data_IF_378288138238
#
_entry.id   IF_378288138238
#
_cell.length_a   1.000
_cell.length_b   1.000
_cell.length_c   1.000
_cell.angle_alpha   90.00
_cell.angle_beta   90.00
_cell.angle_gamma   90.00
#
_symmetry.space_group_name_H-M   'P 1'
#
loop_
_entity.id
_entity.type
_entity.pdbx_description
1 polymer ?
#
# COMPACT_ATOMS: atom_id res chain seq x y z
N UNK A 1 8.07 17.45 15.75
CA UNK A 1 8.33 15.82 14.51
C UNK A 1 7.90 16.00 13.17
N UNK A 2 8.19 16.14 11.95
CA UNK A 2 7.52 16.57 10.57
C UNK A 2 6.38 15.33 10.31
N UNK A 3 5.21 15.00 9.91
CA UNK A 3 4.19 14.28 9.45
C UNK A 3 4.22 13.67 7.91
N UNK A 4 4.03 12.95 7.72
CA UNK A 4 3.78 12.46 5.96
C UNK A 4 2.58 11.25 6.20
N UNK A 5 1.54 11.96 5.89
CA UNK A 5 0.57 11.27 5.78
C UNK A 5 0.55 10.27 4.60
N UNK A 6 -0.23 8.84 4.30
CA UNK A 6 -0.33 8.17 3.43
C UNK A 6 -2.16 7.72 3.97
N UNK A 7 -2.55 7.51 2.61
CA UNK A 7 -3.87 7.33 2.64
C UNK A 7 -4.04 5.97 2.12
N UNK A 8 -4.63 4.67 3.14
CA UNK A 8 -4.64 3.50 2.37
C UNK A 8 -6.20 3.08 2.22
N UNK A 9 -6.10 2.76 0.96
CA UNK A 9 -7.80 2.79 -0.07
C UNK A 9 -7.59 1.12 -0.09
N UNK A 10 -9.05 0.85 -0.25
CA UNK A 10 -9.69 -0.63 -0.40
C UNK A 10 -10.27 -1.01 0.28
N UNK A 11 -11.15 -2.16 -0.38
CA UNK A 11 -12.48 -2.88 0.15
C UNK A 11 -12.56 -3.26 1.88
N UNK A 12 -13.21 -3.24 2.10
CA UNK A 12 -12.85 -3.97 3.67
C UNK A 12 -12.85 -5.89 3.39
N UNK A 13 -11.90 -6.29 4.42
CA UNK A 13 -11.31 -7.90 4.04
C UNK A 13 -10.47 -7.75 3.06
N UNK A 14 -9.48 -6.88 2.25
CA UNK A 14 -8.58 -6.78 1.24
C UNK A 14 -7.65 -7.48 1.92
N UNK A 15 -7.26 -6.85 2.81
CA UNK A 15 -6.23 -6.97 3.97
C UNK A 15 -5.18 -6.13 3.77
N UNK A 16 -5.38 -4.91 4.04
CA UNK A 16 -5.03 -3.31 4.13
C UNK A 16 -3.94 -3.53 6.00
N UNK A 17 -4.57 -3.81 7.06
CA UNK A 17 -4.23 -3.89 8.24
C UNK A 17 -3.02 -5.26 8.20
N UNK A 18 -3.37 -6.22 7.29
CA UNK A 18 -2.31 -7.59 7.20
C UNK A 18 -1.30 -6.78 6.35
N UNK A 19 -1.76 -5.95 5.66
CA UNK A 19 0.00 -5.48 4.44
C UNK A 19 0.70 -4.83 5.24
N UNK A 20 0.01 -4.08 6.05
CA UNK A 20 1.04 -2.81 6.66
C UNK A 20 1.90 -3.67 8.23
N UNK A 21 0.89 -5.00 8.94
CA UNK A 21 1.91 -6.08 9.55
C UNK A 21 3.05 -6.89 8.82
N UNK A 22 2.90 -7.15 7.47
CA UNK A 22 3.84 -7.51 6.62
C UNK A 22 4.78 -6.33 6.47
N UNK A 23 4.40 -4.98 5.85
CA UNK A 23 5.69 -4.02 5.67
C UNK A 23 6.49 -3.83 7.00
N UNK A 24 5.56 -3.65 8.49
CA UNK A 24 6.53 -3.19 9.23
C UNK A 24 7.49 -5.02 9.89
N UNK A 25 7.13 -6.14 9.84
CA UNK A 25 7.83 -7.01 10.08
C UNK A 25 8.92 -7.37 8.83
N UNK A 26 8.63 -6.85 8.07
CA UNK A 26 9.85 -7.34 6.59
C UNK A 26 10.48 -6.00 6.81
N UNK A 27 10.46 -4.40 6.96
CA UNK A 27 11.14 -3.92 7.29
C UNK A 27 12.18 -4.28 8.90
N UNK A 28 11.64 -4.82 9.64
CA UNK A 28 12.21 -4.99 10.84
C UNK A 28 13.23 -6.12 10.87
N UNK A 29 12.75 -7.17 10.05
CA UNK A 29 14.07 -8.34 9.44
C UNK A 29 15.15 -8.14 8.35
N UNK A 30 15.22 -6.91 7.42
CA UNK A 30 15.59 -6.11 6.95
C UNK A 30 16.50 -4.97 7.47
N UNK A 31 16.32 -4.39 8.67
CA UNK A 31 17.26 -3.42 9.15
C UNK A 31 18.26 -3.56 9.54
N UNK A 32 18.94 -4.77 9.20
CA UNK A 32 20.48 -5.28 9.73
C UNK A 32 21.26 -4.85 8.50
N UNK A 33 20.39 -4.47 7.53
CA UNK A 33 20.76 -4.12 5.85
C UNK A 33 21.43 -2.39 5.68
N UNK A 34 20.50 -1.77 6.45
CA UNK A 34 20.23 -0.23 6.90
C UNK A 34 20.38 0.40 8.08
N UNK A 35 21.25 1.68 7.82
CA UNK A 35 21.04 1.97 9.18
C UNK A 35 19.42 2.53 9.80
N UNK A 36 18.58 2.39 9.40
CA UNK A 36 16.70 2.61 9.08
C UNK A 36 16.39 2.24 10.25
N UNK A 37 15.73 2.86 11.46
CA UNK A 37 14.54 2.32 12.68
C UNK A 37 12.96 2.45 11.78
N UNK A 38 12.02 2.08 12.00
CA UNK A 38 11.04 2.28 11.85
C UNK A 38 9.97 1.87 13.19
N UNK A 39 9.58 2.66 13.82
CA UNK A 39 9.23 2.48 15.46
C UNK A 39 7.81 2.94 15.46
N UNK A 40 6.54 1.31 15.51
CA UNK A 40 5.03 1.91 16.20
C UNK A 40 5.44 2.94 16.94
N UNK A 41 3.99 3.85 17.10
CA UNK A 41 3.46 4.06 18.42
C UNK A 41 3.05 2.77 19.08
N UNK A 42 2.20 3.26 20.66
CA UNK A 42 1.98 1.72 21.24
C UNK A 42 0.56 1.62 20.59
N UNK A 43 -0.10 2.55 20.04
CA UNK A 43 -1.47 1.56 19.59
C UNK A 43 -1.57 1.08 18.39
N UNK A 44 -0.47 1.33 17.63
CA UNK A 44 -0.45 1.12 16.29
C UNK A 44 0.62 -0.33 16.82
N UNK A 45 1.72 -0.70 17.48
CA UNK A 45 1.98 -1.80 18.02
C UNK A 45 1.25 -2.71 18.67
N UNK A 46 0.23 -2.74 19.10
CA UNK A 46 -0.56 -3.62 20.01
C UNK A 46 -1.86 -4.12 18.80
N UNK A 47 -2.12 -3.44 18.16
CA UNK A 47 -3.22 -3.57 16.46
C UNK A 47 -2.10 -4.69 15.95
N UNK A 48 -0.65 -4.07 15.18
CA UNK A 48 0.59 -5.26 14.92
C UNK A 48 0.37 -6.20 15.16
N UNK A 49 0.67 -6.44 16.75
CA UNK A 49 1.10 -8.10 17.22
C UNK A 49 -0.13 -8.37 17.02
N UNK A 50 -1.14 -8.09 17.61
CA UNK A 50 -2.48 -8.68 17.74
C UNK A 50 -2.76 -9.71 15.80
N UNK A 51 -2.66 -8.90 15.14
CA UNK A 51 -2.78 -9.06 13.52
C UNK A 51 -1.65 -9.91 12.97
N UNK A 52 -0.29 -10.08 14.15
CA UNK A 52 0.58 -11.00 13.59
C UNK A 52 0.47 -12.35 14.36
N UNK A 53 -0.06 -12.07 15.30
CA UNK A 53 -0.37 -13.31 15.98
C UNK A 53 -1.61 -14.21 15.81
N UNK A 54 -2.68 -12.98 14.89
CA UNK A 54 -3.45 -13.73 14.34
C UNK A 54 -3.20 -14.48 12.70
N UNK A 55 -1.96 -13.95 11.84
CA UNK A 55 -2.03 -14.53 10.75
C UNK A 55 -1.02 -15.79 10.82
N UNK A 56 -0.10 -16.29 12.26
CA UNK A 56 0.49 -16.71 12.78
C UNK A 56 -0.45 -18.28 13.20
N UNK A 57 -1.08 -17.52 13.31
CA UNK A 57 -2.40 -19.01 14.18
C UNK A 57 -3.33 -19.66 12.85
N UNK A 58 -3.54 -18.53 11.78
CA UNK A 58 -3.96 -19.07 10.36
C UNK A 58 -3.26 -20.76 9.86
N UNK A 59 -1.80 -20.38 10.18
CA UNK A 59 -1.34 -21.20 10.11
C UNK A 59 -0.83 -22.75 10.85
N UNK A 60 -2.13 -22.76 11.30
CA UNK A 60 -2.08 -24.05 12.22
C UNK A 60 -3.16 -24.79 11.47
N UNK A 61 -3.89 -24.18 11.28
CA UNK A 61 -4.75 -25.04 10.27
C UNK A 61 -3.75 -25.29 8.22
N UNK A 62 -4.28 -26.41 8.07
CA UNK A 62 -3.69 -26.67 6.98
C UNK A 62 -4.61 -25.47 5.62
N UNK A 63 -6.22 -25.49 5.36
CA UNK A 63 -6.68 -24.84 5.19
C UNK A 63 -7.62 -23.88 6.04
N UNK A 64 -7.11 -22.65 5.69
CA UNK A 64 -7.76 -21.30 5.98
C UNK A 64 -9.44 -20.91 5.61
N UNK A 65 -9.88 -21.58 6.17
CA UNK A 65 -11.32 -21.29 6.39
C UNK A 65 -12.20 -20.07 6.70
N UNK A 66 -11.99 -19.14 5.37
CA UNK A 66 -12.35 -17.74 5.96
C UNK A 66 -11.23 -16.82 5.61
N UNK A 67 -11.06 -16.06 5.23
CA UNK A 67 -9.53 -14.82 5.14
C UNK A 67 -9.96 -13.99 6.43
N UNK A 68 -8.90 -13.61 7.35
CA UNK A 68 -9.18 -13.25 8.49
C UNK A 68 -9.93 -12.13 8.94
N UNK A 69 -11.05 -12.42 9.55
CA UNK A 69 -12.36 -11.52 9.83
C UNK A 69 -11.83 -10.16 9.96
N UNK A 70 -12.31 -9.11 8.86
CA UNK A 70 -12.09 -7.97 8.75
C UNK A 70 -12.30 -7.49 10.30
N UNK A 71 -10.87 -6.77 10.41
CA UNK A 71 -10.93 -5.76 11.93
C UNK A 71 -12.41 -5.28 12.25
N UNK A 72 -13.20 -6.26 13.24
CA UNK A 72 -13.97 -5.63 13.34
C UNK A 72 -13.94 -4.59 14.57
N UNK A 73 -14.32 -3.55 13.92
CA UNK A 73 -14.10 -1.96 14.83
C UNK A 73 -15.20 -1.48 14.38
N UNK A 74 -15.83 -0.87 15.11
CA UNK A 74 -17.15 0.12 14.51
C UNK A 74 -17.19 0.99 13.28
N UNK A 75 -17.78 0.81 12.31
CA UNK A 75 -17.68 0.42 10.93
C UNK A 75 -17.00 2.23 10.26
N UNK A 76 -17.41 3.27 11.30
CA UNK A 76 -17.16 4.35 11.12
C UNK A 76 -16.02 5.26 12.23
N UNK A 77 -14.84 4.34 12.19
CA UNK A 77 -13.58 5.15 12.40
C UNK A 77 -12.52 5.23 12.21
N UNK A 78 -11.95 6.22 11.35
CA UNK A 78 -10.71 6.16 10.81
C UNK A 78 -9.59 5.37 11.69
N UNK A 79 -9.00 4.26 10.94
CA UNK A 79 -8.07 3.58 11.74
C UNK A 79 -6.74 4.53 11.62
N UNK A 80 -5.82 4.57 12.34
CA UNK A 80 -4.39 4.94 11.70
C UNK A 80 -3.66 4.53 12.54
N UNK A 81 -2.37 4.47 11.48
CA UNK A 81 -1.46 3.68 12.33
C UNK A 81 0.27 4.21 11.71
N UNK A 82 0.65 4.46 13.06
CA UNK A 82 1.79 6.12 13.51
C UNK A 82 3.35 5.46 13.46
N UNK A 83 4.29 5.52 12.49
CA UNK A 83 5.52 5.28 12.62
C UNK A 83 6.23 6.08 12.82
N UNK A 84 7.12 6.34 13.95
CA UNK A 84 8.38 7.05 13.53
C UNK A 84 9.86 6.22 12.96
N UNK A 85 10.43 7.23 11.76
CA UNK A 85 11.13 6.93 11.12
C UNK A 85 12.71 7.32 11.42
N UNK A 86 13.19 7.27 11.61
CA UNK A 86 14.73 7.15 11.99
C UNK A 86 15.89 6.45 11.91
N UNK A 87 16.97 6.99 12.65
CA UNK A 87 18.45 6.18 12.51
C UNK A 87 17.96 5.20 13.32
N UNK A 88 19.21 3.84 13.49
CA UNK A 88 18.70 2.85 14.28
C UNK A 88 19.37 3.59 15.85
N UNK A 89 18.67 3.55 16.85
CA UNK A 89 19.06 3.93 18.38
C UNK A 89 18.74 5.36 18.57
N UNK A 90 18.46 6.12 17.62
CA UNK A 90 17.98 7.63 18.02
C UNK A 90 16.84 7.85 17.53
N UNK A 91 16.70 8.84 18.04
CA UNK A 91 14.84 9.33 18.37
C UNK A 91 14.22 9.49 16.79
N UNK A 92 12.98 9.37 16.23
CA UNK A 92 12.77 9.19 14.81
C UNK A 92 12.59 10.46 14.70
N UNK A 93 13.31 11.36 13.48
CA UNK A 93 13.01 12.70 12.94
C UNK A 93 11.71 12.49 12.12
N UNK A 94 11.11 11.81 11.43
CA UNK A 94 9.84 11.81 10.42
C UNK A 94 8.86 10.71 11.33
N UNK A 95 7.53 11.27 11.12
CA UNK A 95 6.34 9.94 11.55
C UNK A 95 5.45 10.26 9.98
N UNK A 96 5.34 9.22 10.17
CA UNK A 96 4.82 7.95 8.50
C UNK A 96 3.11 7.58 9.63
N UNK A 97 2.03 8.53 8.92
CA UNK A 97 0.78 8.36 9.43
C UNK A 97 0.09 7.38 8.46
N UNK A 98 0.02 5.95 8.17
CA UNK A 98 -1.12 5.44 7.70
C UNK A 98 -2.76 5.89 7.81
N UNK A 99 -3.41 6.78 7.40
CA UNK A 99 -4.52 6.14 7.24
C UNK A 99 -5.75 5.38 7.00
N UNK A 100 -6.07 4.37 7.43
CA UNK A 100 -6.51 3.10 6.57
C UNK A 100 -8.20 3.24 7.19
N UNK A 101 -8.41 3.79 6.13
CA UNK A 101 -10.06 4.08 5.78
C UNK A 101 -10.88 3.18 5.55
N UNK A 102 -11.96 2.82 6.01
CA UNK A 102 -13.42 2.08 5.97
C UNK A 102 -13.47 1.34 5.00
N UNK A 103 -13.91 0.34 4.37
CA UNK A 103 -14.09 0.05 3.03
C UNK A 103 -15.63 0.29 2.74
N UNK A 104 -16.32 -0.02 3.92
CA UNK A 104 -17.78 0.77 3.47
C UNK A 104 -18.28 2.71 3.09
N UNK A 105 -17.41 3.14 3.44
CA UNK A 105 -17.51 4.50 2.82
C UNK A 105 -17.44 4.72 1.19
N UNK A 106 -17.03 3.94 0.77
CA UNK A 106 -16.56 3.19 -0.93
C UNK A 106 -18.58 3.09 -1.43
N UNK A 107 -19.37 2.60 -0.36
CA UNK A 107 -20.47 1.92 -0.66
C UNK A 107 -21.54 3.22 -1.17
N UNK A 108 -22.38 3.02 -2.59
CA UNK A 108 -22.88 4.23 -3.53
C UNK A 108 -23.94 4.88 -2.53
N UNK A 109 -24.69 4.39 -1.14
CA UNK A 109 -25.16 4.93 0.24
C UNK A 109 -24.14 5.84 1.09
N UNK A 110 -22.99 6.17 0.74
CA UNK A 110 -21.64 7.30 1.57
C UNK A 110 -22.57 8.64 1.35
N UNK A 111 -22.75 8.79 2.69
CA UNK A 111 -23.63 10.78 3.05
C UNK A 111 -22.54 11.54 1.99
N UNK A 112 -23.06 12.81 1.98
CA UNK A 112 -21.78 13.92 1.34
C UNK A 112 -21.04 14.45 1.91
N UNK A 113 -21.35 13.96 3.67
CA UNK A 113 -19.58 14.29 4.51
C UNK A 113 -19.03 13.20 4.67
N UNK A 114 -19.16 11.63 4.16
CA UNK A 114 -18.50 10.60 4.28
C UNK A 114 -17.84 10.80 2.83
N UNK A 115 -18.25 11.57 1.77
CA UNK A 115 -17.43 11.82 0.71
C UNK A 115 -16.36 12.79 0.80
N UNK A 116 -17.04 13.87 1.24
CA UNK A 116 -16.16 15.04 1.50
C UNK A 116 -15.20 14.84 2.22
N UNK A 117 -14.86 14.06 3.50
CA UNK A 117 -13.82 13.21 4.06
C UNK A 117 -13.32 12.63 3.44
N UNK A 118 -13.27 11.71 2.76
CA UNK A 118 -12.51 11.01 1.34
C UNK A 118 -11.72 11.56 0.71
N UNK A 119 -12.33 12.71 0.02
CA UNK A 119 -11.80 13.88 -0.59
C UNK A 119 -10.59 14.36 0.19
N UNK A 120 -10.74 14.93 1.71
CA UNK A 120 -10.16 15.26 2.32
C UNK A 120 -8.85 14.51 2.60
N UNK A 121 -8.78 13.37 2.82
CA UNK A 121 -7.56 12.13 3.13
C UNK A 121 -6.75 12.07 1.72
N UNK A 122 -7.49 12.17 0.53
CA UNK A 122 -6.75 12.22 -0.67
C UNK A 122 -5.96 13.49 -1.08
N UNK A 123 -6.34 14.28 -0.97
CA UNK A 123 -5.88 15.83 -1.18
C UNK A 123 -4.94 16.02 -0.28
N UNK A 124 -5.16 15.20 1.05
CA UNK A 124 -4.05 15.87 2.28
C UNK A 124 -2.81 14.74 2.52
N UNK A 125 -2.32 13.66 1.70
CA UNK A 125 -1.83 12.57 1.97
C UNK A 125 -0.77 12.97 0.70
N UNK A 126 0.77 12.41 1.06
CA UNK A 126 1.58 12.67 0.18
C UNK A 126 1.10 11.68 -0.69
N UNK A 127 0.80 10.45 -0.73
CA UNK A 127 0.67 9.02 -0.89
C UNK A 127 -0.15 8.29 -0.43
N UNK A 128 -1.02 7.90 -1.72
CA UNK A 128 -2.11 6.63 -2.15
C UNK A 128 -2.01 5.41 -2.26
N UNK A 129 -2.06 4.01 -1.35
CA UNK A 129 -2.14 2.97 -0.94
C UNK A 129 -3.32 2.42 -1.48
N UNK A 130 -3.50 1.86 -2.27
CA UNK A 130 -4.51 0.86 -3.28
C UNK A 130 -4.53 -0.58 -3.32
N UNK A 131 -4.85 -0.98 -1.75
CA UNK A 131 -5.18 -2.67 -1.73
C UNK A 131 -5.60 -3.47 -2.37
N UNK A 132 -5.37 -4.33 -3.40
CA UNK A 132 -6.28 -4.96 -4.54
C UNK A 132 -6.11 -6.46 -4.19
N UNK A 133 -7.48 -6.85 -3.69
CA UNK A 133 -7.13 -8.23 -3.64
C UNK A 133 -6.94 -9.06 -5.14
N UNK A 134 -6.14 -9.84 -5.19
CA UNK A 134 -5.16 -10.31 -6.35
C UNK A 134 -6.40 -11.44 -7.04
N UNK A 135 -6.59 -12.43 -5.91
CA UNK A 135 -7.72 -13.86 -6.35
C UNK A 135 -8.72 -13.16 -7.03
N UNK A 136 -9.68 -11.85 -6.34
CA UNK A 136 -10.56 -11.14 -7.55
C UNK A 136 -10.28 -10.62 -8.65
N UNK A 137 -8.94 -10.37 -8.67
CA UNK A 137 -8.66 -9.79 -10.16
C UNK A 137 -8.14 -10.59 -11.60
N UNK A 138 -7.76 -11.71 -10.35
CA UNK A 138 -7.11 -12.65 -11.26
C UNK A 138 -7.92 -14.79 -11.89
N UNK A 139 -8.56 -14.99 -10.70
CA UNK A 139 -9.19 -15.66 -10.98
C UNK A 139 -10.79 -15.66 -11.96
N UNK A 140 -11.06 -16.68 -12.69
CA UNK A 140 -12.01 -16.77 -12.96
C UNK A 140 -12.02 -15.50 -14.45
N UNK A 141 -11.35 -15.01 -14.74
CA UNK A 141 -11.29 -14.16 -16.13
C UNK A 141 -11.26 -12.70 -15.25
N UNK A 142 -11.17 -12.67 -14.12
CA UNK A 142 -11.49 -11.31 -13.26
C UNK A 142 -13.07 -10.81 -12.66
N UNK A 143 -14.10 -12.25 -12.67
CA UNK A 143 -15.10 -12.31 -12.47
C UNK A 143 -15.82 -11.24 -11.27
N UNK A 144 -14.64 -11.44 -10.15
CA UNK A 144 -15.07 -10.55 -9.19
C UNK A 144 -14.51 -9.28 -9.09
N UNK A 145 -13.45 -8.99 -9.65
CA UNK A 145 -12.81 -7.76 -9.38
C UNK A 145 -13.69 -6.34 -9.51
N UNK A 146 -14.97 -5.84 -10.33
CA UNK A 146 -15.50 -5.04 -9.79
C UNK A 146 -16.39 -4.81 -8.71
N UNK A 147 -16.89 -6.64 -8.44
CA UNK A 147 -17.20 -6.69 -7.21
C UNK A 147 -16.71 -6.27 -5.85
N UNK A 148 -15.52 -6.78 -5.29
CA UNK A 148 -14.50 -6.40 -4.83
C UNK A 148 -13.96 -5.47 -4.40
N UNK A 149 -13.04 -5.54 -5.83
CA UNK A 149 -11.87 -4.19 -5.69
C UNK A 149 -12.19 -2.96 -6.28
N UNK A 150 -13.72 -2.93 -6.79
CA UNK A 150 -14.90 -1.43 -7.00
C UNK A 150 -13.38 -0.42 -7.69
N UNK A 151 -12.42 -1.08 -8.78
CA UNK A 151 -12.33 0.08 -9.77
C UNK A 151 -12.93 1.20 -10.56
N UNK A 152 -13.85 1.56 -10.56
CA UNK A 152 -14.90 2.23 -11.21
C UNK A 152 -15.09 3.26 -10.09
N UNK A 153 -15.15 2.76 -8.67
CA UNK A 153 -16.04 3.80 -7.38
C UNK A 153 -14.24 4.64 -7.36
N UNK A 154 -12.88 3.44 -7.37
CA UNK A 154 -11.76 4.13 -7.18
C UNK A 154 -11.59 5.56 -7.98
N UNK A 155 -11.76 5.06 -9.49
CA UNK A 155 -11.42 5.99 -10.19
C UNK A 155 -12.39 7.61 -10.20
N UNK A 156 -13.74 7.25 -9.79
CA UNK A 156 -14.40 8.38 -9.35
C UNK A 156 -14.16 9.23 -8.05
N UNK A 157 -13.89 8.79 -7.33
CA UNK A 157 -12.69 9.30 -6.20
C UNK A 157 -11.93 9.86 -6.41
N UNK A 158 -10.73 9.33 -7.33
CA UNK A 158 -9.66 10.13 -7.86
C UNK A 158 -10.50 11.21 -8.54
N UNK A 159 -11.11 11.20 -9.63
CA UNK A 159 -11.54 12.68 -10.52
C UNK A 159 -12.03 13.87 -9.48
N UNK A 160 -12.56 13.48 -8.03
CA UNK A 160 -12.90 14.29 -8.10
C UNK A 160 -11.81 14.87 -6.71
N UNK A 161 -11.07 13.97 -5.78
CA UNK A 161 -10.37 14.77 -5.45
C UNK A 161 -8.78 15.68 -5.91
N UNK A 162 -8.59 14.80 -7.14
CA UNK A 162 -7.07 15.05 -8.00
C UNK A 162 -8.03 16.34 -8.69
N UNK A 163 -8.99 17.09 -8.64
CA UNK A 163 -9.06 17.87 -10.09
C UNK A 163 -8.14 19.03 -9.57
N UNK A 164 -8.01 19.74 -8.65
CA UNK A 164 -7.32 20.80 -8.19
C UNK A 164 -6.07 20.08 -7.85
N UNK A 165 -5.24 19.40 -7.73
CA UNK A 165 -4.11 18.88 -7.70
C UNK A 165 -2.84 19.89 -7.74
N UNK A 166 -2.51 20.54 -6.83
CA UNK A 166 -1.49 21.47 -7.07
C UNK A 166 0.09 21.21 -6.49
N UNK A 167 0.14 19.59 -5.96
CA UNK A 167 1.13 19.90 -6.01
C UNK A 167 1.15 17.75 -6.01
N UNK A 168 3.02 17.40 -5.94
CA UNK A 168 2.95 15.68 -6.66
C UNK A 168 2.27 14.90 -5.55
N UNK A 169 2.03 13.72 -6.13
CA UNK A 169 1.21 12.67 -5.46
C UNK A 169 1.68 11.07 -5.77
N UNK A 170 2.11 10.32 -4.71
CA UNK A 170 3.00 8.69 -5.48
C UNK A 170 1.20 7.96 -4.86
N UNK A 171 1.11 6.95 -6.17
CA UNK A 171 -0.27 6.25 -6.31
C UNK A 171 0.32 4.79 -6.26
N UNK A 172 0.73 3.92 -5.19
CA UNK A 172 0.95 2.78 -5.15
C UNK A 172 -0.05 1.76 -5.27
N UNK A 173 -0.56 0.67 -6.28
CA UNK A 173 -0.94 -0.48 -6.10
C UNK A 173 -0.89 -0.87 -6.18
N UNK A 174 -1.22 -1.57 -5.01
CA UNK A 174 -0.83 -3.16 -4.14
C UNK A 174 -1.53 -4.51 -4.29
N UNK A 175 -1.17 -4.84 -5.35
CA UNK A 175 -1.99 -6.50 -5.14
C UNK A 175 -1.25 -6.98 -3.91
N UNK A 176 -2.51 -7.74 -3.12
CA UNK A 176 -2.24 -8.42 -1.75
C UNK A 176 -2.65 -9.89 -2.30
N UNK A 177 -2.63 -10.83 -1.08
CA UNK A 177 -2.41 -12.46 -1.91
C UNK A 177 -1.71 -12.67 -2.76
N UNK A 178 -1.08 -12.22 -2.81
CA UNK A 178 -0.22 -12.25 -4.35
C UNK A 178 0.59 -14.06 -4.47
N UNK A 179 0.77 -14.89 -3.35
CA UNK A 179 1.40 -15.99 -3.73
C UNK A 179 1.60 -16.75 -4.64
N UNK A 180 0.18 -17.24 -4.92
CA UNK A 180 0.03 -17.99 -6.14
C UNK A 180 0.54 -17.58 -7.74
N UNK A 181 0.48 -16.07 -7.59
CA UNK A 181 0.81 -14.80 -9.16
C UNK A 181 2.49 -14.57 -9.33
N UNK A 182 2.85 -15.05 -7.74
CA UNK A 182 4.15 -14.72 -8.41
C UNK A 182 5.22 -15.73 -8.07
N UNK A 183 4.74 -16.92 -8.81
CA UNK A 183 5.72 -18.35 -8.61
C UNK A 183 6.26 -18.33 -9.57
N UNK A 184 6.19 -17.52 -10.62
CA UNK A 184 7.17 -17.39 -12.22
C UNK A 184 6.48 -15.79 -12.83
N UNK A 185 7.97 -15.69 -13.72
CA UNK A 185 7.90 -14.41 -14.42
C UNK A 185 6.60 -13.84 -15.58
N UNK A 186 6.21 -15.57 -16.00
CA UNK A 186 4.69 -15.47 -16.97
C UNK A 186 3.46 -14.90 -15.75
N UNK A 187 3.31 -15.80 -14.80
CA UNK A 187 1.92 -15.40 -14.42
C UNK A 187 2.64 -13.61 -13.52
N UNK A 188 3.56 -13.43 -12.68
CA UNK A 188 3.68 -12.02 -12.52
C UNK A 188 3.87 -10.85 -13.55
N UNK A 189 4.01 -11.69 -14.74
CA UNK A 189 3.67 -10.85 -15.70
C UNK A 189 2.18 -10.67 -16.42
N UNK A 190 1.34 -11.31 -16.34
CA UNK A 190 -0.21 -11.85 -16.39
C UNK A 190 -0.76 -10.83 -14.98
N UNK A 191 0.12 -10.69 -13.88
CA UNK A 191 -0.96 -10.31 -12.77
C UNK A 191 -0.47 -8.62 -12.93
N UNK A 192 0.26 -8.02 -13.78
CA UNK A 192 0.92 -6.85 -13.87
C UNK A 192 -0.02 -6.52 -15.14
N UNK A 193 -0.29 -7.16 -16.16
CA UNK A 193 -1.77 -6.88 -17.18
C UNK A 193 -2.89 -6.95 -16.57
N UNK A 194 -2.92 -7.16 -16.17
CA UNK A 194 -4.60 -7.75 -14.84
C UNK A 194 -4.79 -6.24 -14.46
N UNK A 195 -4.13 -5.74 -13.80
CA UNK A 195 -4.11 -5.02 -12.94
C UNK A 195 -3.68 -3.20 -13.71
N UNK A 196 -3.38 -3.26 -14.96
CA UNK A 196 -3.20 -2.03 -16.00
C UNK A 196 -4.58 -2.46 -16.44
N UNK A 197 -5.26 -3.60 -16.47
CA UNK A 197 -6.46 -3.74 -17.39
C UNK A 197 -7.65 -3.14 -16.53
N UNK A 198 -7.63 -4.29 -15.59
CA UNK A 198 -8.59 -3.47 -13.92
C UNK A 198 -9.12 -1.96 -14.21
N UNK A 199 -7.45 -1.39 -13.75
CA UNK A 199 -7.78 0.23 -13.13
C UNK A 199 -7.36 1.26 -14.56
N UNK A 200 -7.34 0.68 -16.07
CA UNK A 200 -7.26 1.36 -16.90
C UNK A 200 -7.68 2.89 -16.97
N UNK A 201 -8.95 2.99 -16.50
CA UNK A 201 -9.92 4.59 -16.48
C UNK A 201 -8.75 5.22 -15.10
N UNK A 202 -8.50 4.79 -14.14
CA UNK A 202 -8.20 5.82 -13.10
C UNK A 202 -6.08 5.72 -13.79
N UNK A 203 -5.74 4.68 -14.21
CA UNK A 203 -4.57 5.16 -14.85
C UNK A 203 -4.50 6.04 -16.24
N UNK A 204 -5.62 5.90 -16.99
CA UNK A 204 -5.95 7.46 -17.82
C UNK A 204 -6.00 8.25 -17.84
N UNK A 205 -7.11 8.51 -16.29
CA UNK A 205 -7.06 9.63 -15.66
C UNK A 205 -5.44 10.25 -15.37
N UNK A 206 -4.92 9.50 -14.55
CA UNK A 206 -3.16 9.89 -14.12
C UNK A 206 -2.67 10.43 -15.79
N UNK A 207 -2.90 9.94 -16.40
CA UNK A 207 -2.38 10.26 -18.13
C UNK A 207 -2.96 11.39 -18.08
N UNK A 208 -4.08 12.03 -17.90
CA UNK A 208 -4.39 13.05 -18.22
C UNK A 208 -3.33 14.58 -18.10
N UNK A 209 -3.27 15.64 -19.28
CA UNK A 209 -2.00 16.39 -19.30
C UNK A 209 -2.14 17.06 -17.76
N UNK A 210 -3.10 17.25 -17.26
CA UNK A 210 -3.40 18.12 -16.19
C UNK A 210 -2.65 17.14 -14.93
N UNK A 211 -2.68 15.92 -14.45
CA UNK A 211 -2.03 15.23 -13.71
C UNK A 211 -1.01 14.50 -13.72
N UNK A 212 -0.88 14.49 -15.50
CA UNK A 212 1.02 13.50 -16.25
C UNK A 212 1.89 13.92 -15.32
N UNK A 213 2.07 15.18 -14.73
CA UNK A 213 3.47 15.95 -14.44
C UNK A 213 3.23 15.91 -12.73
N UNK A 214 2.24 15.67 -12.02
CA UNK A 214 1.93 15.49 -10.91
C UNK A 214 1.86 14.19 -9.89
N UNK A 215 1.49 13.22 -10.33
CA UNK A 215 1.25 11.92 -9.88
C UNK A 215 2.14 10.75 -10.54
N UNK A 216 3.00 9.86 -9.55
CA UNK A 216 3.96 8.99 -9.75
C UNK A 216 2.62 7.74 -9.63
N UNK A 217 3.33 6.78 -10.32
CA UNK A 217 1.96 5.57 -9.95
C UNK A 217 2.63 4.07 -11.10
N UNK A 218 2.73 3.05 -9.60
CA UNK A 218 3.57 2.50 -9.07
C UNK A 218 2.74 0.97 -9.01
N UNK A 219 2.90 0.04 -9.31
CA UNK A 219 2.67 -1.98 -8.86
C UNK A 219 3.98 -2.14 -8.20
N UNK A 220 3.09 -2.95 -6.89
CA UNK A 220 4.05 -3.37 -6.04
C UNK A 220 3.42 -4.15 -5.45
N UNK A 221 3.44 -5.86 -6.29
CA UNK A 221 2.17 -6.57 -5.73
C UNK A 221 2.87 -7.31 -4.45
N UNK A 222 2.56 -7.93 -3.43
CA UNK A 222 2.99 -8.65 -2.31
C UNK A 222 1.98 -9.62 -1.83
N UNK A 223 3.00 -10.43 -1.00
CA UNK A 223 3.04 -11.73 -0.65
C UNK A 223 2.67 -11.55 0.86
N UNK A 224 1.26 -11.37 1.49
CA UNK A 224 1.51 -11.12 2.47
C UNK A 224 1.69 -11.92 3.66
N UNK A 225 1.41 -13.04 3.69
CA UNK A 225 1.65 -13.99 4.44
C UNK A 225 2.50 -15.07 3.88
N UNK A 226 3.35 -15.24 2.50
CA UNK A 226 4.08 -15.38 1.74
C UNK A 226 4.09 -17.41 1.90
N UNK A 227 3.15 -17.88 2.95
CA UNK A 227 3.43 -19.36 2.59
C UNK A 227 1.98 -20.13 2.93
N UNK A 228 1.02 -19.34 2.25
CA UNK A 228 -0.83 -19.22 2.15
C UNK A 228 -0.48 -19.03 0.21
N UNK A 229 -1.29 -20.08 -0.36
CA UNK A 229 -1.72 -19.62 -1.63
C UNK A 229 -3.41 -19.82 -2.10
N UNK A 230 -3.69 -19.00 -2.53
CA UNK A 230 -5.17 -19.06 -2.89
C UNK A 230 -5.70 -20.72 -3.48
N UNK A 231 -6.87 -21.03 -2.48
CA UNK A 231 -7.31 -22.67 -3.91
C UNK A 231 -8.50 -22.59 -4.32
N UNK A 232 -9.18 -21.70 -4.54
CA UNK A 232 -10.73 -21.84 -4.59
C UNK A 232 -11.73 -20.94 -3.98
N UNK A 233 -12.80 -20.47 -4.98
CA UNK A 233 -13.75 -19.64 -4.82
C UNK A 233 -15.08 -20.94 -4.66
N UNK A 234 -15.43 -20.44 -2.93
CA UNK A 234 -16.65 -21.54 -2.76
C UNK A 234 -18.26 -20.06 -2.94
N UNK A 235 -19.12 -20.75 -3.81
CA UNK A 235 -20.46 -19.39 -4.17
C UNK A 235 -21.54 -19.63 -2.78
N UNK A 236 -21.32 -19.39 -1.88
CA UNK A 236 -22.67 -19.40 -1.03
C UNK A 236 -23.51 -17.95 -1.39
N UNK A 237 -25.09 -18.32 -1.76
CA UNK A 237 -25.13 -17.15 -2.02
C UNK A 237 -25.20 -16.39 -2.96
N UNK A 238 -24.53 -16.15 -3.94
CA UNK A 238 -24.15 -14.95 -5.21
C UNK A 238 -22.68 -14.38 -4.66
N UNK A 239 -22.49 -14.44 -2.92
CA UNK A 239 -21.34 -13.82 -2.74
C UNK A 239 -19.78 -14.89 -2.60
N UNK A 240 -18.68 -14.76 -3.50
CA UNK A 240 -17.45 -15.25 -2.97
C UNK A 240 -16.66 -15.39 -1.97
N UNK A 241 -16.59 -16.93 -1.43
CA UNK A 241 -15.84 -17.39 -0.38
C UNK A 241 -14.26 -17.25 -0.88
N UNK A 242 -13.39 -16.53 -0.95
CA UNK A 242 -11.79 -17.39 -0.91
C UNK A 242 -11.54 -17.98 0.02
N UNK A 243 -11.12 -19.41 -1.05
CA UNK A 243 -10.26 -20.44 0.52
C UNK A 243 -8.83 -20.38 0.11
N UNK A 244 -8.10 -20.73 0.60
CA UNK A 244 -6.88 -20.57 1.13
C UNK A 244 -6.02 -21.79 1.50
N UNK A 245 -4.96 -22.21 1.29
CA UNK A 245 -4.41 -23.40 1.83
C UNK A 245 -3.04 -22.80 2.14
N UNK A 246 -2.17 -23.60 2.94
CA UNK A 246 -0.48 -23.50 3.63
C UNK A 246 0.07 -24.06 2.04
N UNK A 247 0.77 -23.90 1.32
CA UNK A 247 1.78 -24.55 0.87
C UNK A 247 2.45 -26.04 1.28
N UNK A 248 3.02 -26.15 2.30
CA UNK A 248 3.22 -27.46 3.09
C UNK A 248 2.66 -27.51 4.13
N UNK A 249 2.70 -28.51 5.04
CA UNK A 249 2.34 -28.54 6.31
C UNK A 249 3.41 -27.87 7.21
N UNK A 250 4.37 -27.90 7.26
CA UNK A 250 5.77 -27.43 8.36
C UNK A 250 5.87 -25.34 7.18
N UNK A 251 5.08 -25.32 6.58
CA UNK A 251 4.73 -24.19 6.10
C UNK A 251 4.80 -22.84 7.49
N UNK A 252 5.87 -21.84 7.56
CA UNK A 252 5.51 -20.93 8.88
C UNK A 252 5.48 -19.24 7.58
N UNK A 253 4.91 -18.43 8.55
CA UNK A 253 4.42 -17.32 7.91
C UNK A 253 6.40 -16.31 7.62
N UNK A 254 5.66 -16.00 6.44
CA UNK A 254 7.37 -15.67 5.81
C UNK A 254 6.47 -14.52 4.51
N UNK A 255 6.24 -13.67 5.10
CA UNK A 255 5.99 -12.25 3.92
C UNK A 255 7.03 -12.09 2.85
N UNK A 256 6.74 -11.80 1.35
CA UNK A 256 7.17 -11.41 0.33
C UNK A 256 7.26 -9.98 -0.05
N UNK A 257 8.09 -9.58 -0.04
CA UNK A 257 7.87 -7.76 -1.19
C UNK A 257 7.05 -7.24 -0.51
N UNK A 258 6.88 -7.43 0.72
CA UNK A 258 5.89 -6.19 1.73
C UNK A 258 6.77 -5.04 1.93
N UNK A 259 7.75 -4.78 2.24
CA UNK A 259 8.90 -3.59 2.23
C UNK A 259 8.99 -2.98 0.62
N UNK A 260 8.49 -3.41 -0.42
CA UNK A 260 8.54 -2.49 -1.84
C UNK A 260 7.59 -1.51 -1.65
N UNK A 261 5.86 -1.49 -1.30
CA UNK A 261 5.57 -0.02 -1.06
C UNK A 261 6.25 1.21 0.01
N UNK A 262 6.81 0.75 1.12
CA UNK A 262 7.49 1.18 1.46
C UNK A 262 9.05 1.99 1.11
N UNK A 263 9.59 1.71 -0.10
CA UNK A 263 10.74 1.85 -0.56
C UNK A 263 10.58 2.92 -1.61
N UNK A 264 9.48 2.29 -2.25
CA UNK A 264 8.59 3.31 -3.16
C UNK A 264 8.30 5.37 -2.45
N UNK A 265 7.87 4.76 -1.48
CA UNK A 265 7.08 6.10 -0.21
C UNK A 265 8.36 6.83 -0.31
N UNK A 266 9.11 6.19 0.49
CA UNK A 266 10.62 6.73 0.66
C UNK A 266 11.32 7.46 -0.28
N UNK A 267 11.27 6.66 -1.45
CA UNK A 267 11.98 6.85 -2.93
C UNK A 267 11.19 8.43 -3.40
N UNK A 268 10.29 8.65 -3.46
CA UNK A 268 9.29 9.76 -4.02
C UNK A 268 9.12 10.83 -3.01
N UNK A 269 9.57 10.57 -1.56
CA UNK A 269 10.02 11.81 -0.80
C UNK A 269 11.05 12.20 -0.66
N UNK A 270 12.28 11.19 -1.06
CA UNK A 270 13.80 11.88 -1.13
C UNK A 270 13.50 12.50 -2.38
N UNK A 271 12.82 11.94 -3.86
CA UNK A 271 13.25 13.35 -4.80
C UNK A 271 12.41 14.55 -4.12
N UNK A 272 11.05 14.17 -3.82
CA UNK A 272 10.46 15.23 -3.61
C UNK A 272 11.22 16.70 -2.86
N UNK A 273 12.07 16.02 -1.60
CA UNK A 273 13.26 16.47 -0.21
C UNK A 273 14.61 17.62 -1.61
N UNK A 274 14.55 16.64 -2.47
CA UNK A 274 15.58 17.08 -3.83
C UNK A 274 14.95 18.12 -4.64
N UNK A 275 13.84 18.01 -5.09
CA UNK A 275 13.18 19.14 -5.87
C UNK A 275 13.03 20.17 -5.47
N UNK A 276 12.70 20.10 -3.83
CA UNK A 276 12.10 21.40 -3.42
C UNK A 276 13.07 22.28 -2.81
N UNK A 277 14.15 21.96 -3.11
CA UNK A 277 15.23 23.16 -3.41
C UNK A 277 15.32 23.91 -4.37
N UNK A 278 15.12 23.52 -5.33
CA UNK A 278 14.48 24.83 -6.42
C UNK A 278 12.65 25.16 -7.28
N UNK A 279 12.24 24.61 -6.08
CA UNK A 279 10.68 24.51 -6.29
C UNK A 279 10.23 24.84 -5.31
N UNK A 280 9.19 25.89 -4.78
CA UNK A 280 8.26 26.27 -3.91
C UNK A 280 7.09 25.48 -3.56
N UNK A 281 7.07 24.14 -3.32
CA UNK A 281 5.64 23.14 -3.30
C UNK A 281 5.15 23.35 -1.33
N UNK A 282 4.37 24.41 -1.45
CA UNK A 282 3.93 24.65 0.23
C UNK A 282 3.38 23.74 0.90
N UNK A 283 2.84 22.51 0.73
CA UNK A 283 2.76 21.48 1.85
C UNK A 283 4.05 20.50 2.40
N UNK A 284 4.97 20.82 1.31
CA UNK A 284 6.29 19.66 1.57
C UNK A 284 7.26 20.70 1.83
N UNK A 285 7.31 22.09 2.34
CA UNK A 285 8.64 22.96 3.17
C UNK A 285 9.40 22.59 3.75
N UNK A 286 8.58 21.38 4.50
CA UNK A 286 9.31 20.96 6.10
C UNK A 286 10.27 19.63 5.38
N UNK A 287 10.07 18.99 4.19
CA UNK A 287 11.05 17.82 3.76
C UNK A 287 12.42 18.66 3.86
N UNK A 288 12.32 20.44 3.03
CA UNK A 288 14.08 20.43 2.93
C UNK A 288 14.91 20.88 4.36
N UNK A 289 13.88 20.56 5.58
CA UNK A 289 14.53 20.62 7.01
C UNK A 289 14.87 19.65 7.26
N UNK A 290 13.97 18.55 6.95
CA UNK A 290 14.19 17.26 7.77
C UNK A 290 15.13 16.51 6.81
N UNK A 291 15.46 16.43 6.05
CA UNK A 291 16.49 15.71 4.98
C UNK A 291 17.92 16.35 5.16
N UNK A 292 17.71 18.09 5.33
CA UNK A 292 19.07 18.55 5.27
C UNK A 292 20.02 18.72 6.41
N UNK A 293 19.51 18.28 7.29
CA UNK A 293 20.18 18.32 8.80
C UNK A 293 20.61 17.51 9.05
N UNK A 294 20.42 15.89 8.33
CA UNK A 294 20.95 14.53 8.80
C UNK A 294 21.59 13.98 7.56
N UNK A 295 22.75 14.39 7.28
CA UNK A 295 23.39 13.51 6.08
C UNK A 295 23.07 12.01 6.24
N UNK A 296 23.19 11.07 7.40
CA UNK A 296 23.25 9.75 7.64
C UNK A 296 22.01 9.16 7.63
N UNK A 297 21.21 9.92 7.92
CA UNK A 297 19.62 9.54 7.41
C UNK A 297 19.48 9.57 5.79
N UNK A 298 20.14 10.84 5.61
CA UNK A 298 19.25 10.92 4.36
C UNK A 298 20.14 9.87 3.17
N UNK A 299 21.47 9.28 3.75
CA UNK A 299 21.90 8.39 3.06
C UNK A 299 21.44 7.01 3.20
N UNK A 300 21.33 6.60 4.46
CA UNK A 300 20.36 5.87 5.01
C UNK A 300 19.09 5.28 4.44
N UNK A 301 18.16 6.54 3.83
CA UNK A 301 16.65 6.47 3.18
C UNK A 301 16.89 6.33 1.79
N UNK A 302 18.44 7.33 1.49
CA UNK A 302 18.52 6.78 0.00
C UNK A 302 18.95 5.51 -0.67
N UNK A 303 19.80 4.89 0.05
CA UNK A 303 20.14 3.27 0.38
C UNK A 303 19.07 2.36 0.21
N UNK A 304 17.98 2.66 1.16
CA UNK A 304 17.06 1.51 1.13
C UNK A 304 15.53 1.93 0.16
N UNK A 305 16.38 3.33 -0.58
CA UNK A 305 14.89 3.33 -1.54
C UNK A 305 15.59 3.34 -2.80
N UNK A 306 17.06 2.59 -3.21
CA UNK A 306 17.39 2.40 -3.62
C UNK A 306 17.51 0.91 -4.67
N UNK A 307 17.05 -0.22 -3.54
CA UNK A 307 16.40 -1.28 -3.84
C UNK A 307 15.32 -1.38 -4.25
N UNK A 308 14.12 -0.39 -4.77
CA UNK A 308 12.57 -0.57 -5.66
C UNK A 308 13.21 -1.60 -6.53
N UNK A 309 12.06 -2.39 -6.77
CA UNK A 309 11.79 -3.75 -7.97
C UNK A 309 10.72 -3.07 -8.95
N UNK A 310 11.62 -3.38 -10.46
CA UNK A 310 11.35 -2.64 -11.14
C UNK A 310 10.68 -4.26 -12.63
N UNK A 311 10.44 -5.52 -12.32
CA UNK A 311 10.24 -6.74 -12.48
C UNK A 311 9.31 -7.85 -11.76
N UNK A 312 9.08 -8.52 -12.89
CA UNK A 312 8.33 -9.74 -11.68
C UNK A 312 7.11 -8.72 -11.21
N UNK A 313 6.34 -8.73 -11.85
CA UNK A 313 4.88 -7.69 -11.96
C UNK A 313 5.32 -6.70 -10.80
N UNK A 314 6.32 -5.95 -10.74
CA UNK A 314 6.29 -4.81 -10.13
C UNK A 314 7.00 -3.52 -11.75
N UNK A 315 6.43 -2.61 -11.65
CA UNK A 315 6.34 -1.52 -12.15
C UNK A 315 6.24 -0.32 -12.11
N UNK A 316 6.83 0.78 -12.61
CA UNK A 316 6.18 1.87 -12.84
C UNK A 316 5.12 2.36 -14.09
N UNK A 317 4.38 2.67 -13.76
CA UNK A 317 3.46 3.00 -14.94
C UNK A 317 3.07 4.41 -14.94
N UNK A 318 3.65 5.39 -14.31
CA UNK A 318 3.78 6.78 -14.85
C UNK A 318 4.76 7.94 -13.57
N UNK A 319 4.88 8.35 -14.07
CA UNK A 319 5.84 9.51 -13.44
C UNK A 319 7.47 9.19 -12.81
N UNK A 320 8.33 9.06 -13.93
CA UNK A 320 9.48 8.36 -13.97
C UNK A 320 9.95 9.40 -13.28
N UNK A 321 9.81 10.49 -13.66
CA UNK A 321 10.54 11.98 -13.36
C UNK A 321 10.43 12.50 -11.59
N UNK A 322 9.36 12.39 -11.18
CA UNK A 322 9.26 11.91 -9.74
C UNK A 322 9.86 10.85 -8.63
N UNK A 323 10.35 9.73 -9.43
CA UNK A 323 11.27 8.91 -8.64
C UNK A 323 12.41 8.67 -8.96
N UNK A 324 12.80 9.48 -10.18
CA UNK A 324 14.43 9.34 -10.68
C UNK A 324 15.09 10.32 -9.57
N UNK A 325 15.79 9.48 -8.86
CA UNK A 325 17.29 10.25 -8.03
C UNK A 325 18.50 10.11 -8.41
N UNK A 326 18.39 11.20 -8.80
CA UNK A 326 20.04 11.77 -9.33
C UNK A 326 21.26 11.38 -8.37
#
# INVERSE_FOLDING_TARGET
>A
MHEIKITMLGPSGVGKTTLLTAIYEQFESNIGKTNLQLTPDEESSAILQERLVELKTLLDDFEATGGIQGTEGEPEELRSFIFGLGQKGQKPSLQLHFQDYPGGYHAAKATPEKRQFVKSLLTDCVAVLIAIDAPALMEQNGKWHEFINRPQQMTDLFKTAYQDLDSPRLVIFAPVKCEKYLQSEASAKELLQRVREGYSKLIDLFNSANLLPKVAAVVTPVQTVGSVVFSRIDTNNSTPHFRFRKISHDAVYNPQNSEQPLRYLLRFILKLHIDTRSRSWGIFSFLRDWLGRDYHLKQAVSQFASECKTNNGFALLQGEDLLKIS
#
